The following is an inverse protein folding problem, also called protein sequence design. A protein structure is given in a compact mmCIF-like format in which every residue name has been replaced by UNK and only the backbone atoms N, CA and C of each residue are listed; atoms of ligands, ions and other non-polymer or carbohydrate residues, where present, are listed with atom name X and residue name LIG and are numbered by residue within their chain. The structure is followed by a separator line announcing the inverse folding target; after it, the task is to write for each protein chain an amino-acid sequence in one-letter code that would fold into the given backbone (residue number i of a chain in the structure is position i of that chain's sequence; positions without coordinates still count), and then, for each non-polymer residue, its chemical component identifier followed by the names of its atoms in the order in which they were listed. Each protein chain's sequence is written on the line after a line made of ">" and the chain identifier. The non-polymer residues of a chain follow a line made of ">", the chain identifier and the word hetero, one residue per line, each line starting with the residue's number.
data_IF_890433303529
#
_entry.id   IF_890433303529
#
_cell.length_a   1.000
_cell.length_b   1.000
_cell.length_c   1.000
_cell.angle_alpha   90.00
_cell.angle_beta   90.00
_cell.angle_gamma   90.00
#
_symmetry.space_group_name_H-M   'P 1'
#
loop_
_entity.id
_entity.type
_entity.pdbx_description
1 polymer ?
#
# COMPACT_ATOMS: atom_id res chain seq x y z
N UNK A 1 36.64 9.64 7.91
CA UNK A 1 36.70 8.66 8.98
C UNK A 1 34.89 7.95 9.48
N UNK A 2 34.18 8.10 8.72
CA UNK A 2 32.93 8.46 9.11
C UNK A 2 32.08 8.37 7.79
N UNK A 3 31.26 7.54 7.89
CA UNK A 3 29.88 6.80 7.66
C UNK A 3 29.91 5.02 7.38
N UNK A 4 31.24 4.31 7.70
CA UNK A 4 31.13 2.66 7.95
C UNK A 4 31.31 3.11 9.13
N UNK A 5 31.93 3.48 10.09
CA UNK A 5 32.34 3.83 11.63
C UNK A 5 30.17 3.80 12.83
N UNK A 6 29.25 4.12 11.37
CA UNK A 6 27.82 3.86 11.89
C UNK A 6 26.90 2.96 11.40
N UNK A 7 27.52 2.05 10.74
CA UNK A 7 27.10 0.38 10.47
C UNK A 7 27.35 -0.42 11.45
N UNK A 8 28.92 -0.52 11.86
CA UNK A 8 28.93 -1.58 13.01
C UNK A 8 28.00 -1.02 14.02
N UNK A 9 28.11 0.38 14.54
CA UNK A 9 27.03 0.47 15.69
C UNK A 9 26.17 0.26 15.83
N UNK A 10 25.07 0.23 14.29
CA UNK A 10 24.01 -0.33 14.14
C UNK A 10 23.74 -1.74 14.71
N UNK A 11 24.57 -2.94 14.95
CA UNK A 11 24.97 -4.02 15.31
C UNK A 11 24.88 -4.16 16.85
N UNK A 12 25.38 -3.34 17.32
CA UNK A 12 25.32 -3.62 18.79
C UNK A 12 24.19 -2.96 19.60
N UNK A 13 22.65 -2.15 18.47
CA UNK A 13 21.74 -1.85 19.15
C UNK A 13 20.44 -2.95 19.57
N UNK A 14 19.58 -2.72 20.42
CA UNK A 14 18.89 -3.67 20.97
C UNK A 14 17.93 -3.89 19.72
N UNK A 15 17.51 -5.57 20.06
CA UNK A 15 16.53 -6.26 18.48
C UNK A 15 15.69 -5.46 17.82
N UNK A 16 14.94 -4.60 18.60
CA UNK A 16 14.11 -3.68 18.17
C UNK A 16 14.87 -2.48 17.34
N UNK A 17 16.04 -1.97 17.44
CA UNK A 17 16.63 -0.95 16.55
C UNK A 17 16.72 -2.24 15.14
N UNK A 18 17.65 -2.65 15.20
CA UNK A 18 18.04 -3.11 14.17
C UNK A 18 17.18 -3.99 13.34
N UNK A 19 16.11 -4.67 13.83
CA UNK A 19 14.62 -4.85 12.82
C UNK A 19 14.21 -3.19 12.39
N UNK A 20 14.16 -2.30 12.93
CA UNK A 20 13.51 -1.02 12.56
C UNK A 20 14.72 -0.51 11.33
N UNK A 21 16.28 -0.48 11.86
CA UNK A 21 16.79 -0.43 10.61
C UNK A 21 16.90 -0.93 9.20
N UNK A 22 16.64 -2.29 9.50
CA UNK A 22 17.16 -3.30 8.22
C UNK A 22 15.59 -3.17 7.57
N UNK A 23 14.53 -3.15 7.86
CA UNK A 23 13.34 -2.52 7.90
C UNK A 23 13.41 -1.55 6.54
N UNK A 24 13.46 -0.14 7.39
CA UNK A 24 14.08 0.88 6.89
C UNK A 24 15.32 1.13 5.41
N UNK A 25 16.21 0.45 5.46
CA UNK A 25 17.11 0.00 4.76
C UNK A 25 16.30 -0.58 3.49
N UNK A 26 15.65 -1.88 3.47
CA UNK A 26 15.26 -2.67 2.89
C UNK A 26 14.21 -1.62 1.98
N UNK A 27 13.02 -1.02 2.96
CA UNK A 27 12.39 -0.09 2.16
C UNK A 27 12.81 1.17 1.20
N UNK A 28 13.96 1.66 1.58
CA UNK A 28 14.61 2.49 0.53
C UNK A 28 15.23 2.29 -0.29
N UNK A 29 15.99 0.63 -0.43
CA UNK A 29 16.73 0.29 -1.48
C UNK A 29 15.55 -0.24 -2.44
N UNK A 30 14.68 -1.22 -2.17
CA UNK A 30 13.18 -1.03 -3.22
C UNK A 30 12.60 -0.08 -3.13
N UNK A 31 12.23 1.21 -2.55
CA UNK A 31 11.91 2.27 -3.14
C UNK A 31 12.82 3.08 -4.11
N UNK A 32 13.80 2.95 -4.46
CA UNK A 32 15.58 3.18 -5.04
C UNK A 32 14.98 3.11 -6.30
N UNK A 33 14.89 1.68 -6.09
CA UNK A 33 15.14 0.11 -7.59
C UNK A 33 13.72 0.58 -8.46
N UNK A 34 12.34 0.38 -7.21
CA UNK A 34 11.17 1.03 -7.89
C UNK A 34 11.26 2.41 -9.18
N UNK A 35 11.25 3.34 -8.14
CA UNK A 35 11.56 4.81 -8.90
C UNK A 35 12.50 4.40 -9.86
N UNK A 36 14.30 4.24 -9.61
CA UNK A 36 14.92 4.78 -11.17
C UNK A 36 15.37 3.72 -11.92
N UNK A 37 15.35 2.32 -10.82
CA UNK A 37 15.98 1.21 -11.85
C UNK A 37 15.14 0.52 -12.86
N UNK A 38 13.84 0.11 -12.29
CA UNK A 38 13.07 -1.17 -12.50
C UNK A 38 11.67 -0.52 -13.15
N UNK A 39 10.88 0.58 -12.92
CA UNK A 39 9.78 0.77 -13.36
C UNK A 39 8.80 1.89 -14.09
N UNK A 40 9.75 3.11 -13.19
CA UNK A 40 8.74 4.02 -13.58
C UNK A 40 9.77 5.34 -14.70
N UNK A 41 10.78 5.79 -13.95
CA UNK A 41 11.74 6.59 -14.92
C UNK A 41 12.15 5.86 -16.29
N UNK A 42 13.02 5.29 -15.95
CA UNK A 42 13.93 4.03 -17.47
C UNK A 42 12.93 3.70 -18.48
N UNK A 43 11.23 3.65 -17.71
CA UNK A 43 10.36 2.82 -18.86
C UNK A 43 10.04 4.36 -19.77
N UNK A 44 9.60 5.62 -19.03
CA UNK A 44 8.99 6.44 -19.31
C UNK A 44 10.15 7.00 -20.58
N UNK A 45 11.19 7.21 -20.06
CA UNK A 45 12.34 7.96 -20.96
C UNK A 45 12.53 6.54 -22.11
N UNK A 46 12.77 5.59 -21.82
CA UNK A 46 13.20 4.51 -22.92
C UNK A 46 11.63 4.48 -23.76
N UNK A 47 10.66 4.73 -23.54
CA UNK A 47 9.32 4.02 -24.20
C UNK A 47 9.36 2.31 -24.00
N UNK A 48 9.20 2.08 -22.93
CA UNK A 48 9.27 0.78 -22.92
C UNK A 48 7.44 0.24 -22.78
N UNK A 49 6.78 1.16 -22.69
CA UNK A 49 5.29 1.12 -22.45
C UNK A 49 4.98 1.05 -24.02
N UNK A 50 4.90 2.02 -25.18
CA UNK A 50 5.18 1.46 -26.35
C UNK A 50 5.87 0.35 -27.23
N UNK A 51 7.07 0.03 -26.33
CA UNK A 51 7.89 -1.35 -27.00
C UNK A 51 7.04 -2.50 -26.71
N UNK A 52 6.56 -2.36 -25.12
CA UNK A 52 5.61 -3.69 -24.90
C UNK A 52 4.51 -3.55 -25.55
N UNK A 53 3.70 -3.00 -26.16
CA UNK A 53 2.81 -2.34 -26.69
C UNK A 53 2.81 -3.20 -28.15
N UNK A 54 3.96 -2.64 -28.54
CA UNK A 54 4.29 -3.27 -29.76
C UNK A 54 4.78 -4.69 -30.12
N UNK A 55 5.55 -5.06 -29.19
CA UNK A 55 6.04 -6.59 -28.31
C UNK A 55 4.81 -8.10 -28.28
N UNK A 56 3.50 -7.08 -27.84
CA UNK A 56 2.18 -7.95 -27.77
C UNK A 56 1.28 -7.73 -29.31
N UNK A 57 1.85 -6.64 -30.04
CA UNK A 57 0.96 -6.63 -31.27
C UNK A 57 1.55 -7.82 -32.31
N UNK A 58 3.18 -7.97 -32.01
CA UNK A 58 3.73 -8.79 -32.64
C UNK A 58 3.62 -10.45 -32.30
N UNK A 59 2.86 -10.97 -31.00
CA UNK A 59 2.65 -12.12 -30.57
C UNK A 59 1.11 -12.55 -31.42
N UNK A 60 0.39 -11.33 -31.13
CA UNK A 60 -1.12 -11.43 -31.47
C UNK A 60 -1.13 -11.52 -33.31
N UNK A 61 0.28 -10.82 -33.96
CA UNK A 61 0.23 -11.16 -35.27
C UNK A 61 0.47 -12.68 -35.56
N UNK A 62 1.74 -13.48 -34.88
CA UNK A 62 2.08 -14.57 -35.03
C UNK A 62 1.11 -15.78 -34.31
N UNK A 63 0.09 -15.30 -33.91
CA UNK A 63 -1.32 -16.00 -33.71
C UNK A 63 -2.14 -15.90 -34.54
N UNK A 64 -2.11 -15.29 -36.14
CA UNK A 64 -2.87 -14.68 -36.65
C UNK A 64 -3.73 -13.82 -36.74
N UNK A 65 -3.72 -12.60 -35.84
CA UNK A 65 -4.93 -11.72 -35.31
C UNK A 65 -3.84 -10.44 -35.62
N UNK A 66 -4.45 -9.46 -36.67
CA UNK A 66 -4.07 -8.13 -37.00
C UNK A 66 -4.18 -6.94 -35.87
N UNK A 67 -4.30 -5.97 -36.76
CA UNK A 67 -4.32 -5.15 -35.77
C UNK A 67 -5.65 -4.61 -35.40
N UNK A 68 -6.48 -4.93 -36.08
CA UNK A 68 -7.76 -4.70 -35.74
C UNK A 68 -8.16 -5.13 -34.58
N UNK A 69 -7.74 -6.69 -34.18
CA UNK A 69 -8.39 -7.14 -32.82
C UNK A 69 -7.44 -6.55 -31.84
N UNK A 70 -7.37 -5.07 -31.37
CA UNK A 70 -7.14 -3.84 -30.43
C UNK A 70 -7.65 -5.07 -28.78
N UNK A 71 -8.52 -5.44 -28.67
CA UNK A 71 -9.30 -5.82 -27.76
C UNK A 71 -7.77 -7.04 -27.37
N UNK A 72 -7.78 -7.52 -28.01
CA UNK A 72 -6.73 -9.29 -27.94
C UNK A 72 -5.11 -8.59 -27.64
N UNK A 73 -4.66 -7.46 -28.29
CA UNK A 73 -3.60 -6.92 -27.91
C UNK A 73 -3.50 -6.19 -26.55
N UNK A 74 -4.60 -5.95 -26.30
CA UNK A 74 -4.52 -4.99 -24.99
C UNK A 74 -4.52 -6.30 -24.03
N UNK A 75 -5.39 -7.34 -23.89
CA UNK A 75 -5.06 -8.27 -23.16
C UNK A 75 -3.89 -9.09 -23.11
N UNK A 76 -3.16 -9.27 -24.29
CA UNK A 76 -1.99 -10.27 -24.36
C UNK A 76 -1.12 -8.89 -23.75
N UNK A 77 -0.88 -7.53 -23.99
CA UNK A 77 -0.49 -6.24 -23.14
C UNK A 77 -0.70 -6.56 -21.47
N UNK A 78 -1.82 -6.63 -21.31
CA UNK A 78 -1.95 -7.09 -19.74
C UNK A 78 -1.27 -7.88 -18.95
N UNK A 79 -1.51 -9.15 -19.91
CA UNK A 79 -0.66 -10.27 -19.37
C UNK A 79 1.03 -10.27 -19.99
N UNK A 80 1.57 -9.21 -20.57
CA UNK A 80 2.89 -9.61 -20.45
C UNK A 80 3.28 -8.20 -19.20
N UNK A 81 2.81 -7.60 -19.60
CA UNK A 81 3.07 -6.19 -18.11
C UNK A 81 2.90 -6.85 -16.56
N UNK A 82 1.80 -7.83 -16.62
CA UNK A 82 1.76 -8.26 -15.27
C UNK A 82 2.72 -9.03 -15.06
N UNK A 83 3.35 -10.19 -15.79
CA UNK A 83 4.35 -11.44 -15.62
C UNK A 83 6.17 -10.85 -15.54
N UNK A 84 5.72 -9.36 -16.45
CA UNK A 84 7.11 -8.49 -15.87
C UNK A 84 7.39 -8.03 -14.57
N UNK A 85 6.27 -6.81 -14.39
CA UNK A 85 6.00 -6.70 -12.78
C UNK A 85 6.45 -8.10 -11.69
N UNK A 86 5.30 -9.20 -11.86
CA UNK A 86 5.71 -10.02 -11.20
C UNK A 86 7.20 -10.97 -11.14
N UNK A 87 7.99 -10.69 -12.04
CA UNK A 87 9.32 -11.21 -11.95
C UNK A 87 9.95 -10.52 -11.89
N UNK A 88 10.08 -8.47 -11.73
CA UNK A 88 10.92 -8.15 -11.36
C UNK A 88 10.55 -7.80 -9.90
N UNK A 89 9.32 -7.99 -9.09
CA UNK A 89 9.22 -8.02 -7.55
C UNK A 89 9.44 -9.44 -6.75
N UNK A 90 9.45 -10.02 -7.71
CA UNK A 90 9.31 -11.91 -7.14
C UNK A 90 10.86 -11.39 -6.73
N UNK A 91 11.97 -11.46 -6.84
CA UNK A 91 13.49 -11.02 -5.69
C UNK A 91 13.09 -10.63 -4.46
N UNK A 92 12.21 -9.14 -4.23
CA UNK A 92 12.24 -8.47 -3.28
C UNK A 92 11.32 -9.25 -2.32
N UNK A 93 10.19 -9.57 -3.11
CA UNK A 93 9.29 -10.82 -2.44
C UNK A 93 9.90 -11.75 -1.46
N UNK A 94 10.76 -12.49 -2.38
CA UNK A 94 11.50 -13.80 -1.75
C UNK A 94 12.68 -12.93 -0.59
N UNK A 95 13.25 -11.95 -0.73
CA UNK A 95 14.33 -11.53 0.49
C UNK A 95 13.52 -10.66 1.41
N UNK A 96 12.35 -10.60 1.02
CA UNK A 96 11.38 -10.29 2.60
C UNK A 96 10.68 -11.67 3.12
N UNK A 97 10.27 -12.22 2.85
CA UNK A 97 9.70 -13.33 3.14
C UNK A 97 11.03 -14.47 4.18
N UNK A 98 12.07 -15.02 3.32
CA UNK A 98 12.89 -15.79 3.45
C UNK A 98 14.57 -15.57 3.92
N UNK A 99 14.58 -13.97 4.25
CA UNK A 99 15.91 -13.36 4.72
C UNK A 99 15.03 -12.52 6.08
N UNK A 100 14.76 -11.45 6.04
CA UNK A 100 13.89 -10.57 6.92
C UNK A 100 12.98 -11.37 7.53
N UNK A 101 11.60 -11.66 6.81
CA UNK A 101 10.52 -12.13 8.31
C UNK A 101 11.13 -13.63 8.73
N UNK A 102 12.37 -14.19 8.27
CA UNK A 102 12.88 -15.55 8.71
C UNK A 102 13.82 -14.90 9.83
N UNK A 103 14.86 -14.01 9.66
CA UNK A 103 15.60 -13.62 10.35
C UNK A 103 14.95 -13.18 12.15
N UNK A 104 13.98 -12.70 11.55
CA UNK A 104 13.02 -11.97 12.78
C UNK A 104 12.06 -12.67 13.36
N UNK A 105 12.19 -14.47 12.93
CA UNK A 105 11.21 -15.30 13.42
C UNK A 105 9.97 -14.98 13.17
N UNK A 106 9.31 -14.05 12.19
CA UNK A 106 7.89 -14.03 11.62
C UNK A 106 6.83 -15.30 10.74
N UNK A 107 8.34 -15.64 9.84
CA UNK A 107 8.04 -16.73 9.16
C UNK A 107 7.48 -18.21 10.05
N UNK A 108 7.31 -18.29 11.53
CA UNK A 108 6.73 -19.65 11.74
C UNK A 108 5.97 -19.37 12.47
N UNK A 109 4.45 -19.59 12.87
CA UNK A 109 3.83 -19.66 13.60
C UNK A 109 4.12 -20.11 14.84
N UNK A 110 5.20 -20.68 15.30
CA UNK A 110 5.54 -21.86 16.40
C UNK A 110 5.49 -21.33 17.79
N UNK A 111 5.23 -20.32 17.90
CA UNK A 111 5.52 -19.20 19.24
C UNK A 111 3.97 -19.03 20.24
N UNK A 112 3.50 -19.42 21.27
CA UNK A 112 2.35 -18.92 21.99
C UNK A 112 2.33 -17.34 21.58
N UNK A 113 1.97 -16.81 20.64
CA UNK A 113 1.54 -15.26 20.39
C UNK A 113 -0.28 -15.35 20.32
N UNK A 114 -0.28 -14.03 20.65
CA UNK A 114 -2.21 -13.85 20.39
C UNK A 114 -2.27 -13.51 22.50
N UNK A 115 -3.85 -13.07 22.19
CA UNK A 115 -4.17 -12.52 23.15
C UNK A 115 -5.44 -13.41 23.72
N UNK A 116 -5.39 -13.38 25.16
CA UNK A 116 -6.63 -13.92 25.68
C UNK A 116 -8.37 -13.69 25.21
N UNK A 117 -9.11 -14.65 25.62
CA UNK A 117 -10.60 -14.85 25.26
C UNK A 117 -10.90 -12.80 25.57
N UNK A 118 -10.59 -12.75 26.71
CA UNK A 118 -11.05 -11.21 27.11
C UNK A 118 -11.01 -10.11 26.28
N UNK A 119 -9.35 -10.05 25.77
CA UNK A 119 -8.79 -9.67 24.81
C UNK A 119 -9.32 -9.37 23.40
N UNK A 120 -9.52 -10.80 23.26
CA UNK A 120 -9.48 -10.63 21.71
C UNK A 120 -11.29 -10.48 21.93
N UNK A 121 -12.02 -10.51 22.36
CA UNK A 121 -13.68 -10.20 22.75
C UNK A 121 -13.54 -8.28 22.86
N UNK A 122 -12.70 -7.85 23.09
CA UNK A 122 -12.42 -6.32 23.04
C UNK A 122 -11.97 -6.28 21.84
N UNK A 123 -11.06 -7.30 21.37
CA UNK A 123 -10.80 -6.36 19.60
C UNK A 123 -11.73 -6.79 18.90
N UNK A 124 -12.89 -8.08 19.04
CA UNK A 124 -13.66 -8.23 18.18
C UNK A 124 -14.70 -6.76 18.62
N UNK A 125 -15.05 -6.15 19.64
CA UNK A 125 -15.79 -5.37 19.92
C UNK A 125 -15.29 -3.98 19.41
N UNK A 126 -13.88 -3.44 18.70
CA UNK A 126 -13.38 -2.65 17.79
C UNK A 126 -13.82 -2.88 16.69
N UNK A 127 -14.24 -4.30 15.84
CA UNK A 127 -14.31 -4.62 14.68
C UNK A 127 -15.67 -4.09 14.51
N UNK A 128 -16.69 -4.78 16.03
CA UNK A 128 -18.04 -4.07 15.55
C UNK A 128 -18.41 -2.73 15.77
N UNK A 129 -17.78 -2.18 15.86
CA UNK A 129 -17.76 -0.64 16.06
C UNK A 129 -17.81 0.08 14.53
N UNK A 130 -16.74 -0.57 13.53
CA UNK A 130 -16.30 -0.24 12.21
C UNK A 130 -18.06 -0.91 11.46
N UNK A 131 -18.43 -1.74 12.25
CA UNK A 131 -19.64 -2.04 11.61
C UNK A 131 -21.19 -1.25 12.03
N UNK A 132 -20.76 -0.98 13.11
CA UNK A 132 -22.29 -0.55 13.66
C UNK A 132 -22.20 1.13 13.55
N UNK A 133 -20.96 2.02 13.23
CA UNK A 133 -20.77 3.20 12.59
C UNK A 133 -20.53 3.47 11.07
N UNK A 134 -21.40 2.60 10.85
CA UNK A 134 -20.67 2.66 9.35
C UNK A 134 -19.85 3.01 8.77
N UNK A 135 -19.01 2.33 8.94
CA UNK A 135 -17.51 2.50 8.69
C UNK A 135 -16.97 2.13 6.78
N UNK A 136 -17.30 0.92 7.25
CA UNK A 136 -17.66 0.02 5.52
C UNK A 136 -18.33 1.06 4.82
N UNK A 137 -19.96 0.73 5.28
CA UNK A 137 -20.68 1.66 4.21
C UNK A 137 -20.03 2.79 3.70
N UNK A 138 -19.68 3.96 4.68
CA UNK A 138 -18.68 5.14 4.13
C UNK A 138 -17.49 4.96 2.87
N UNK A 139 -17.29 3.89 3.43
CA UNK A 139 -15.91 3.28 2.39
C UNK A 139 -16.45 2.79 1.01
N UNK A 140 -17.40 2.67 1.10
CA UNK A 140 -18.01 1.74 -0.27
C UNK A 140 -18.52 3.01 -0.96
N UNK A 141 -19.47 3.98 -0.14
CA UNK A 141 -19.76 5.39 -0.77
C UNK A 141 -18.60 6.00 -1.48
N UNK A 142 -17.62 6.26 -0.49
CA UNK A 142 -16.30 7.30 -1.23
C UNK A 142 -15.66 6.55 -2.42
N UNK A 143 -15.28 4.89 -2.30
CA UNK A 143 -15.31 4.34 -3.45
C UNK A 143 -15.71 4.45 -4.35
N UNK A 144 -17.16 4.11 -4.91
CA UNK A 144 -17.95 4.92 -5.79
C UNK A 144 -18.06 6.11 -5.88
N UNK A 145 -18.38 7.13 -5.24
CA UNK A 145 -18.00 8.53 -5.89
C UNK A 145 -16.63 8.84 -6.70
N UNK A 146 -15.48 8.29 -6.20
CA UNK A 146 -14.28 8.92 -6.99
C UNK A 146 -14.11 7.51 -7.77
N UNK A 147 -14.64 6.42 -8.11
CA UNK A 147 -14.86 5.65 -9.11
C UNK A 147 -15.27 6.49 -10.73
N UNK A 148 -16.51 7.10 -10.16
CA UNK A 148 -17.65 7.47 -11.07
C UNK A 148 -16.51 9.03 -11.18
N UNK A 149 -16.09 9.75 -10.65
CA UNK A 149 -15.26 11.13 -11.35
C UNK A 149 -14.25 10.72 -11.86
N UNK A 150 -13.62 9.30 -11.87
CA UNK A 150 -12.46 9.11 -12.33
C UNK A 150 -13.17 8.54 -13.66
N UNK A 151 -13.93 7.81 -13.46
CA UNK A 151 -14.13 7.50 -15.27
C UNK A 151 -15.38 8.53 -15.96
N UNK A 152 -16.18 9.59 -15.07
CA UNK A 152 -16.40 10.66 -16.30
C UNK A 152 -14.86 11.92 -16.31
N UNK A 153 -13.90 11.93 -15.35
CA UNK A 153 -12.88 12.27 -16.23
C UNK A 153 -12.07 11.81 -17.44
N UNK A 154 -11.90 10.55 -17.30
CA UNK A 154 -11.45 9.65 -18.41
C UNK A 154 -12.39 10.02 -19.44
N UNK A 155 -13.39 9.87 -19.47
CA UNK A 155 -14.36 10.07 -20.40
C UNK A 155 -14.43 11.57 -21.14
N UNK A 156 -13.93 12.30 -20.56
CA UNK A 156 -13.43 13.91 -20.81
C UNK A 156 -12.15 14.02 -21.43
N UNK A 157 -11.11 13.07 -20.88
CA UNK A 157 -9.82 13.79 -21.56
C UNK A 157 -9.42 12.63 -22.45
N UNK A 158 -9.90 11.17 -22.40
CA UNK A 158 -9.46 10.56 -23.58
C UNK A 158 -9.26 10.68 -25.01
N UNK A 159 -10.42 11.64 -25.35
CA UNK A 159 -10.26 12.26 -26.72
C UNK A 159 -9.09 12.70 -27.33
N UNK A 160 -7.99 13.17 -25.90
CA UNK A 160 -6.84 14.25 -26.07
C UNK A 160 -5.62 13.37 -26.63
N UNK A 161 -5.60 13.46 -28.08
CA UNK A 161 -3.95 12.82 -28.35
C UNK A 161 -2.77 13.40 -28.21
N UNK A 162 -2.86 14.28 -27.59
CA UNK A 162 -1.32 14.77 -26.34
C UNK A 162 -0.82 14.12 -25.69
N UNK A 163 -2.03 13.57 -25.14
CA UNK A 163 -2.11 12.56 -23.70
C UNK A 163 -1.40 10.93 -24.15
N UNK A 164 -1.81 10.97 -25.17
CA UNK A 164 -1.24 9.32 -25.96
C UNK A 164 0.46 9.94 -26.61
N UNK A 165 0.41 11.03 -27.17
CA UNK A 165 1.76 11.36 -27.92
C UNK A 165 2.47 11.32 -26.74
N UNK A 166 2.75 11.98 -25.72
CA UNK A 166 3.62 12.31 -24.83
C UNK A 166 3.77 11.32 -24.52
N UNK A 167 3.38 9.98 -24.16
CA UNK A 167 4.09 8.68 -23.96
C UNK A 167 4.49 7.50 -25.11
N UNK A 168 4.33 8.50 -26.55
CA UNK A 168 5.28 7.27 -27.69
C UNK A 168 3.96 6.85 -28.20
N UNK A 169 2.96 7.01 -28.54
CA UNK A 169 1.47 6.63 -29.21
C UNK A 169 1.23 7.27 -29.94
N UNK A 170 1.50 7.86 -31.30
CA UNK A 170 1.52 8.53 -32.13
C UNK A 170 0.62 8.04 -33.25
N UNK A 171 0.32 6.97 -33.76
CA UNK A 171 -0.28 5.72 -34.96
C UNK A 171 -1.44 5.53 -34.45
N UNK A 172 -1.86 5.77 -33.03
CA UNK A 172 -2.77 4.72 -32.53
C UNK A 172 -2.83 5.07 -31.32
N UNK A 173 -4.32 5.04 -30.82
CA UNK A 173 -5.58 5.86 -29.51
C UNK A 173 -5.71 4.69 -28.50
N UNK A 174 -5.21 3.41 -28.38
CA UNK A 174 -5.76 2.20 -27.40
C UNK A 174 -6.24 2.54 -26.30
N UNK A 175 -7.24 1.87 -26.02
CA UNK A 175 -8.51 2.35 -25.01
C UNK A 175 -7.76 2.02 -23.69
N UNK A 176 -7.29 0.82 -23.45
CA UNK A 176 -6.03 0.40 -22.26
C UNK A 176 -5.18 1.13 -21.89
N UNK A 177 -4.53 1.64 -23.51
CA UNK A 177 -3.37 2.51 -22.69
C UNK A 177 -3.69 3.71 -22.17
N UNK A 178 -4.78 4.51 -22.83
CA UNK A 178 -5.86 5.73 -22.35
C UNK A 178 -5.64 5.27 -20.82
N UNK A 179 -6.62 4.34 -20.51
CA UNK A 179 -6.91 3.99 -19.08
C UNK A 179 -5.44 4.03 -17.80
N UNK A 180 -4.49 3.36 -18.35
CA UNK A 180 -3.14 3.39 -18.20
C UNK A 180 -2.53 4.69 -17.63
N UNK A 181 -2.84 5.77 -18.86
CA UNK A 181 -2.00 7.27 -18.86
C UNK A 181 -3.20 7.80 -17.86
N UNK A 182 -4.12 7.77 -18.25
CA UNK A 182 -5.18 8.76 -17.36
C UNK A 182 -4.89 8.51 -15.70
N UNK A 183 -5.41 7.30 -15.55
CA UNK A 183 -5.47 6.90 -14.01
C UNK A 183 -4.00 6.78 -13.35
N UNK A 184 -2.72 6.10 -13.85
CA UNK A 184 -1.61 5.89 -12.89
C UNK A 184 -0.89 7.53 -13.44
N UNK A 185 -0.77 8.09 -15.07
CA UNK A 185 0.27 9.16 -14.79
C UNK A 185 -0.83 10.53 -14.71
N UNK A 186 -1.64 11.02 -15.23
CA UNK A 186 -2.21 12.20 -14.47
C UNK A 186 -3.24 12.55 -13.66
N UNK A 187 -3.72 11.35 -13.25
CA UNK A 187 -4.53 11.72 -11.26
C UNK A 187 -3.49 11.05 -10.91
N UNK A 188 -2.01 11.37 -10.84
CA UNK A 188 -0.86 10.89 -10.22
C UNK A 188 -0.94 11.95 -9.03
N UNK A 189 -1.15 13.11 -9.12
CA UNK A 189 -1.02 14.15 -7.77
C UNK A 189 -2.70 14.34 -7.09
N UNK A 190 -3.61 14.07 -7.67
CA UNK A 190 -4.95 13.45 -7.38
C UNK A 190 -4.97 12.08 -6.56
N UNK A 191 -4.54 11.40 -6.91
CA UNK A 191 -4.21 10.59 -6.16
C UNK A 191 -3.72 10.16 -4.84
N UNK A 192 -2.33 10.83 -4.90
CA UNK A 192 -1.60 11.05 -3.40
C UNK A 192 -2.25 12.13 -2.36
N UNK A 193 -3.28 12.93 -3.12
CA UNK A 193 -4.02 13.75 -1.99
C UNK A 193 -4.92 12.89 -1.30
N UNK A 194 -5.70 12.67 -2.45
CA UNK A 194 -6.72 11.31 -2.27
C UNK A 194 -6.39 10.10 -1.24
N UNK A 195 -5.20 9.78 -1.32
CA UNK A 195 -4.54 8.76 -0.37
C UNK A 195 -4.33 9.10 1.01
N UNK A 196 -3.58 10.63 0.86
CA UNK A 196 -3.39 11.51 2.10
C UNK A 196 -5.11 11.51 3.22
N UNK A 197 -5.77 11.98 2.47
CA UNK A 197 -7.52 12.39 3.28
C UNK A 197 -7.51 10.85 3.44
N UNK A 198 -8.01 9.69 3.02
CA UNK A 198 -8.44 8.70 3.02
C UNK A 198 -7.69 7.88 4.31
N UNK A 199 -6.20 8.32 4.61
CA UNK A 199 -5.17 7.64 5.89
C UNK A 199 -5.80 8.78 7.11
N UNK A 200 -5.92 10.09 6.90
CA UNK A 200 -6.67 10.82 7.80
C UNK A 200 -8.12 10.39 8.26
N UNK A 201 -9.12 9.84 7.65
CA UNK A 201 -10.17 9.25 7.78
C UNK A 201 -10.07 8.11 8.23
N UNK A 202 -9.42 7.03 8.00
CA UNK A 202 -9.10 5.82 8.30
C UNK A 202 -8.67 5.86 10.05
N UNK A 203 -7.56 7.03 10.25
CA UNK A 203 -7.41 7.01 11.84
C UNK A 203 -8.40 7.67 12.50
N UNK A 204 -9.21 8.14 11.92
CA UNK A 204 -10.53 8.72 12.40
C UNK A 204 -11.34 7.58 12.98
N UNK A 205 -11.66 6.81 11.84
CA UNK A 205 -12.34 5.07 12.34
C UNK A 205 -11.82 4.85 13.17
N UNK A 206 -10.30 4.48 13.54
CA UNK A 206 -10.21 3.83 14.40
C UNK A 206 -10.23 4.31 15.96
N UNK A 207 -10.04 5.68 16.08
CA UNK A 207 -10.50 6.48 17.37
C UNK A 207 -11.70 5.77 17.46
N UNK A 208 -12.97 6.23 16.80
CA UNK A 208 -14.33 5.84 16.37
C UNK A 208 -14.76 4.15 17.05
N UNK A 209 -13.84 3.21 16.49
CA UNK A 209 -14.02 2.02 16.94
C UNK A 209 -13.42 1.53 18.21
N UNK A 210 -12.31 2.42 18.91
CA UNK A 210 -11.59 2.24 20.09
C UNK A 210 -12.78 2.82 21.27
N UNK A 211 -13.31 3.92 20.73
CA UNK A 211 -13.94 4.57 21.57
C UNK A 211 -15.78 3.58 21.76
N UNK A 212 -15.80 3.07 20.51
CA UNK A 212 -17.03 2.30 20.68
C UNK A 212 -17.09 0.59 21.44
N UNK A 213 -15.76 0.31 21.49
CA UNK A 213 -15.55 -0.57 22.42
C UNK A 213 -15.35 -0.41 24.12
N UNK A 214 -15.20 0.69 23.88
CA UNK A 214 -14.68 1.56 25.36
C UNK A 214 -16.16 1.65 26.05
N UNK A 215 -17.63 2.04 25.15
CA UNK A 215 -18.46 2.01 25.53
C UNK A 215 -18.97 0.37 26.13
N UNK A 216 -18.49 -0.54 25.44
CA UNK A 216 -19.00 -1.96 26.02
C UNK A 216 -18.89 -1.97 26.86
N UNK A 217 -17.48 -1.21 27.66
CA UNK A 217 -17.11 -2.00 28.81
C UNK A 217 -15.18 -2.68 28.72
N UNK A 218 -15.04 -2.68 27.64
CA UNK A 218 -14.10 -3.59 27.15
C UNK A 218 -12.37 -2.86 27.08
N UNK A 219 -12.34 -1.35 27.15
CA UNK A 219 -11.57 -0.08 27.16
C UNK A 219 -10.25 -1.09 27.91
N UNK A 220 -10.16 -1.56 29.03
CA UNK A 220 -9.16 -2.59 30.18
C UNK A 220 -8.22 -3.69 29.20
N UNK A 221 -9.40 -4.48 28.97
CA UNK A 221 -8.75 -5.19 28.05
C UNK A 221 -8.32 -5.21 25.98
N UNK A 222 -9.46 -4.01 25.56
CA UNK A 222 -8.54 -3.40 24.48
C UNK A 222 -7.31 -2.86 24.89
N UNK A 223 -7.01 -2.12 25.84
CA UNK A 223 -6.18 -1.37 26.33
C UNK A 223 -4.73 -2.78 26.46
N UNK A 224 -4.76 -3.73 26.90
CA UNK A 224 -3.96 -5.20 27.00
C UNK A 224 -3.60 -5.63 25.88
N UNK A 225 -4.75 -5.80 24.92
CA UNK A 225 -4.78 -6.44 23.12
C UNK A 225 -3.72 -5.69 22.55
N UNK A 226 -4.02 -4.50 22.93
CA UNK A 226 -3.13 -3.25 21.89
C UNK A 226 -1.67 -3.14 22.17
N UNK A 227 -1.29 -3.45 23.22
CA UNK A 227 0.18 -3.75 23.45
C UNK A 227 0.74 -5.37 23.51
N UNK A 228 -0.19 -6.18 23.56
CA UNK A 228 0.03 -7.38 23.27
C UNK A 228 0.19 -8.04 21.92
N UNK A 229 -0.51 -7.21 21.23
CA UNK A 229 -0.45 -7.29 19.50
C UNK A 229 0.70 -6.75 19.01
N UNK A 230 0.95 -5.54 19.80
CA UNK A 230 2.36 -4.70 19.17
C UNK A 230 3.53 -5.03 19.53
N UNK A 231 3.44 -5.62 20.90
CA UNK A 231 4.84 -6.59 21.24
C UNK A 231 5.01 -7.86 20.44
N UNK A 232 4.01 -8.66 19.85
CA UNK A 232 3.85 -9.86 19.33
C UNK A 232 4.25 -9.40 18.28
N UNK A 233 3.95 -8.39 17.33
CA UNK A 233 4.21 -8.03 16.19
C UNK A 233 5.77 -7.26 16.02
N UNK A 234 6.32 -7.28 17.10
CA UNK A 234 7.66 -6.19 17.21
C UNK A 234 7.33 -4.92 16.68
N UNK A 235 6.40 -4.07 16.69
CA UNK A 235 6.12 -3.18 16.49
C UNK A 235 6.79 -1.78 17.36
N UNK A 236 7.67 -0.89 16.38
CA UNK A 236 8.22 -0.06 17.06
C UNK A 236 7.37 1.24 17.76
N UNK A 237 7.12 1.32 19.02
CA UNK A 237 6.19 2.25 19.84
C UNK A 237 5.81 3.85 19.27
N UNK A 238 7.27 4.06 19.04
CA UNK A 238 7.11 5.57 19.03
C UNK A 238 7.47 5.72 17.25
N UNK A 239 6.89 6.53 16.85
CA UNK A 239 6.82 7.26 15.31
C UNK A 239 7.24 8.54 15.03
N UNK A 240 8.24 8.88 14.13
CA UNK A 240 7.63 10.46 13.52
C UNK A 240 6.58 10.70 13.05
N UNK A 241 6.20 12.49 13.31
CA UNK A 241 4.86 12.48 13.60
C UNK A 241 4.55 13.14 12.25
N UNK A 242 5.52 13.30 11.18
CA UNK A 242 5.15 13.69 9.92
C UNK A 242 5.12 12.45 9.48
N UNK A 243 5.88 11.16 9.69
CA UNK A 243 5.80 10.01 8.89
C UNK A 243 4.36 9.27 9.13
N UNK A 244 4.13 9.53 10.79
CA UNK A 244 2.81 8.51 10.89
C UNK A 244 1.69 9.52 10.39
N UNK A 245 1.45 10.62 9.97
CA UNK A 245 0.45 11.52 9.53
C UNK A 245 0.39 11.17 8.19
N UNK A 246 1.14 10.65 7.71
CA UNK A 246 1.17 10.65 5.97
C UNK A 246 1.06 8.98 5.40
N UNK A 247 1.73 8.07 6.61
CA UNK A 247 1.52 6.51 5.96
C UNK A 247 1.00 5.50 7.27
N UNK A 248 0.40 6.16 7.98
CA UNK A 248 -0.26 5.15 8.80
C UNK A 248 -1.99 5.17 8.93
N UNK A 249 -2.37 4.07 8.64
CA UNK A 249 -3.65 4.06 8.57
C UNK A 249 -4.05 3.92 9.93
N UNK A 250 -3.71 3.27 10.46
CA UNK A 250 -3.74 3.05 12.26
C UNK A 250 -3.07 3.80 12.92
N UNK A 251 -3.70 5.08 13.84
CA UNK A 251 -2.64 6.02 14.94
C UNK A 251 -1.63 5.01 15.69
N UNK A 252 -0.76 5.93 15.94
CA UNK A 252 0.25 4.89 16.58
C UNK A 252 -0.17 4.64 18.17
N UNK A 253 0.43 3.43 18.85
CA UNK A 253 -0.02 2.63 19.55
C UNK A 253 -0.31 3.66 20.92
N UNK A 254 0.35 4.61 21.49
CA UNK A 254 0.65 5.15 22.63
C UNK A 254 -0.26 6.25 22.72
N UNK A 255 -1.15 7.04 21.03
CA UNK A 255 -2.41 7.90 20.82
C UNK A 255 -3.53 7.34 20.88
N UNK A 256 -3.40 5.61 20.68
CA UNK A 256 -4.66 4.96 21.10
C UNK A 256 -5.03 4.58 22.54
N UNK A 257 -3.84 4.40 23.11
CA UNK A 257 -3.64 3.54 24.41
C UNK A 257 -4.31 4.98 25.41
N UNK A 258 -3.83 6.62 25.25
CA UNK A 258 -4.31 7.72 25.81
C UNK A 258 -5.52 8.18 25.50
N UNK A 259 -5.74 7.67 24.43
CA UNK A 259 -7.25 7.90 24.35
C UNK A 259 -8.52 6.78 24.96
N UNK A 260 -7.94 5.48 25.14
CA UNK A 260 -8.82 4.71 25.94
C UNK A 260 -8.37 5.16 27.47
N UNK A 261 -7.49 5.59 28.11
CA UNK A 261 -7.06 5.72 28.94
C UNK A 261 -8.16 6.95 29.53
N UNK A 262 -8.53 8.39 28.48
CA UNK A 262 -9.17 9.26 29.14
C UNK A 262 -10.88 9.60 29.34
N UNK A 263 -10.57 9.73 30.66
CA UNK A 263 -12.11 9.45 31.73
C UNK A 263 -13.44 8.38 31.25
N UNK A 264 -13.89 8.22 32.01
CA UNK A 264 -15.28 7.16 32.22
C UNK A 264 -15.90 8.80 32.16
N UNK A 265 -16.83 8.09 30.91
CA UNK A 265 -18.29 9.01 31.01
C UNK A 265 -19.39 8.91 32.41
N UNK A 266 -19.25 9.56 33.32
CA UNK A 266 -19.84 10.05 34.05
C UNK A 266 -21.27 9.74 34.02
#
# INVERSE_FOLDING_TARGET
>A
MGMWASLDAMWEMPAEKRIFGAVLLFSWTVYLWETFLAQRQLILLFGGIPYLWRLSGRFCGYAGFGPEYEITQSLVFLLLATLFSASTGLPWSLYNTFVIEEKHGFNQQSKKQGCKNEEVLAVLGHELGHWKLGHTVKNIIISQMNSFLCFFLFAVLIGRKELFAAFGFYDSQPTLIGLLIIFQFIFSPYNEVLSFCLTVLSRRFEFQADAFAKKLGKAKDLYSALIKLNKDNLGFPVSDWLFSMWHYSHPPLLERLQALKSSKQD
#
